data_IF_866971787390
#
_entry.id   IF_866971787390
#
_cell.length_a   1.000
_cell.length_b   1.000
_cell.length_c   1.000
_cell.angle_alpha   90.00
_cell.angle_beta   90.00
_cell.angle_gamma   90.00
#
_symmetry.space_group_name_H-M   'P 1'
#
loop_
_entity.id
_entity.type
_entity.pdbx_description
1 polymer ?
#
# COMPACT_ATOMS: atom_id res chain seq x y z
N UNK A 1 -7.49 -20.84 -19.37
CA UNK A 1 -7.96 -20.44 -18.21
C UNK A 1 -7.59 -19.25 -17.69
N UNK A 2 -9.09 -18.47 -17.02
CA UNK A 2 -8.79 -16.93 -16.94
C UNK A 2 -8.97 -16.98 -15.60
N UNK A 3 -8.69 -16.24 -14.94
CA UNK A 3 -8.57 -16.44 -13.42
C UNK A 3 -9.05 -15.04 -13.13
N UNK A 4 -10.22 -14.48 -13.03
CA UNK A 4 -10.93 -13.05 -12.74
C UNK A 4 -10.70 -13.47 -11.40
N UNK A 5 -9.46 -12.14 -10.86
CA UNK A 5 -9.26 -11.82 -9.85
C UNK A 5 -11.10 -11.05 -9.21
N UNK A 6 -11.82 -11.60 -8.06
CA UNK A 6 -13.00 -11.12 -7.53
C UNK A 6 -11.84 -10.05 -6.84
N UNK A 7 -12.66 -9.02 -6.36
CA UNK A 7 -12.24 -7.48 -6.03
C UNK A 7 -13.58 -7.42 -5.17
N UNK A 8 -14.02 -8.20 -3.54
CA UNK A 8 -15.21 -7.81 -3.19
C UNK A 8 -14.87 -6.83 -2.23
N UNK A 9 -15.48 -5.15 -2.13
CA UNK A 9 -15.87 -4.41 -1.78
C UNK A 9 -17.58 -3.90 -2.12
N UNK A 10 -18.30 -4.13 -1.26
CA UNK A 10 -19.81 -3.89 -1.15
C UNK A 10 -20.07 -2.34 -1.29
N UNK A 11 -20.16 -2.03 -2.08
CA UNK A 11 -20.63 -0.78 -1.61
C UNK A 11 -22.20 -0.71 -2.05
N UNK A 12 -23.07 -0.47 -1.26
CA UNK A 12 -24.17 -0.52 -0.68
C UNK A 12 -24.83 0.66 -1.23
N UNK A 13 -25.37 0.40 -3.25
CA UNK A 13 -26.51 1.08 -3.73
C UNK A 13 -27.53 1.14 -3.36
N UNK A 14 -28.25 2.14 -3.23
CA UNK A 14 -29.57 2.27 -2.11
C UNK A 14 -31.03 2.07 -4.05
N UNK A 15 -31.92 1.86 -3.10
CA UNK A 15 -32.82 0.82 -4.37
C UNK A 15 -33.17 2.34 -4.76
N UNK A 16 -33.02 1.98 -6.23
CA UNK A 16 -33.59 2.89 -7.50
C UNK A 16 -34.72 2.14 -7.92
N UNK A 17 -35.88 2.77 -7.55
CA UNK A 17 -36.87 2.30 -8.32
C UNK A 17 -37.09 2.91 -9.64
N UNK A 18 -37.54 1.99 -10.76
CA UNK A 18 -36.87 2.21 -12.04
C UNK A 18 -38.88 2.19 -12.74
N UNK A 19 -39.20 3.71 -12.79
CA UNK A 19 -40.12 4.25 -13.10
C UNK A 19 -40.09 4.48 -14.87
N UNK A 20 -40.79 2.86 -15.45
CA UNK A 20 -40.67 3.10 -16.97
C UNK A 20 -42.00 3.69 -17.62
N UNK A 21 -41.13 4.56 -18.26
CA UNK A 21 -41.91 5.51 -19.15
C UNK A 21 -41.07 5.80 -20.36
N UNK A 22 -41.90 5.37 -21.79
CA UNK A 22 -41.12 5.36 -23.13
C UNK A 22 -40.18 6.02 -23.78
N UNK A 23 -39.39 4.71 -24.39
CA UNK A 23 -38.60 4.78 -25.98
C UNK A 23 -37.60 5.60 -26.09
N UNK A 24 -36.29 5.89 -26.31
CA UNK A 24 -35.25 6.66 -26.68
C UNK A 24 -33.91 6.97 -25.64
N UNK A 25 -33.54 5.87 -25.09
CA UNK A 25 -32.32 6.54 -24.29
C UNK A 25 -30.74 5.40 -25.05
N UNK A 26 -29.86 6.50 -25.26
CA UNK A 26 -28.79 5.44 -25.84
C UNK A 26 -28.18 4.55 -24.66
N UNK A 27 -27.60 3.61 -25.45
CA UNK A 27 -26.72 2.48 -24.98
C UNK A 27 -25.47 3.46 -25.17
N UNK A 28 -25.27 4.11 -24.14
CA UNK A 28 -23.71 4.64 -23.53
C UNK A 28 -23.20 3.59 -22.39
N UNK A 29 -23.06 2.18 -22.75
CA UNK A 29 -22.44 1.69 -21.58
C UNK A 29 -20.80 2.14 -22.08
N UNK A 30 -20.65 2.87 -21.24
CA UNK A 30 -19.24 3.40 -20.46
C UNK A 30 -18.74 2.20 -19.66
N UNK A 31 -17.87 1.62 -20.89
CA UNK A 31 -16.93 0.73 -20.31
C UNK A 31 -15.93 1.55 -19.14
N UNK A 32 -16.61 1.92 -17.64
CA UNK A 32 -15.75 2.24 -16.73
C UNK A 32 -14.75 1.05 -16.40
N UNK A 33 -14.19 0.46 -17.11
CA UNK A 33 -12.95 -0.01 -16.32
C UNK A 33 -12.17 0.68 -15.28
N UNK A 34 -13.48 0.87 -14.42
CA UNK A 34 -12.04 1.54 -12.56
C UNK A 34 -11.21 0.65 -12.94
N UNK A 35 -9.98 1.16 -13.06
CA UNK A 35 -8.58 1.14 -12.81
C UNK A 35 -8.69 0.15 -11.41
N UNK A 36 -8.58 -0.53 -10.63
CA UNK A 36 -8.65 -0.79 -9.74
C UNK A 36 -7.15 -0.54 -8.99
N UNK A 37 -6.95 0.76 -8.78
CA UNK A 37 -5.44 0.83 -8.00
C UNK A 37 -5.11 -0.07 -7.18
N UNK A 38 -4.06 -1.22 -7.89
CA UNK A 38 -3.68 -2.18 -7.29
C UNK A 38 -2.96 -1.45 -6.46
N UNK A 39 -2.72 -2.33 -4.99
CA UNK A 39 -2.20 -2.32 -3.99
C UNK A 39 -0.82 -2.79 -4.20
N UNK A 40 -0.52 -3.79 -4.93
CA UNK A 40 0.33 -4.94 -5.57
C UNK A 40 1.50 -4.31 -6.40
N UNK A 41 2.54 -3.99 -5.51
CA UNK A 41 3.92 -3.98 -6.35
C UNK A 41 4.63 -3.81 -5.26
N UNK A 42 5.84 -2.71 -5.19
CA UNK A 42 7.02 -2.57 -4.53
C UNK A 42 7.11 -1.14 -3.77
N UNK A 43 7.26 -0.88 -2.39
CA UNK A 43 7.68 0.41 -2.35
C UNK A 43 8.64 0.64 -1.58
N UNK A 44 9.37 1.35 -2.24
CA UNK A 44 10.71 1.88 -1.53
C UNK A 44 10.79 2.99 -1.17
N UNK A 45 12.05 3.36 -0.55
CA UNK A 45 12.35 4.38 -0.09
C UNK A 45 12.98 5.72 -1.25
N UNK A 46 12.21 6.74 -0.80
CA UNK A 46 12.49 7.66 -1.64
C UNK A 46 13.82 8.62 -1.48
N UNK A 47 15.23 8.16 -0.89
CA UNK A 47 15.80 8.68 -0.21
C UNK A 47 17.16 7.84 -0.17
N UNK A 48 18.29 8.21 -0.13
CA UNK A 48 19.71 7.08 0.06
C UNK A 48 20.08 6.40 1.39
N UNK A 49 19.66 7.41 2.24
CA UNK A 49 19.75 6.78 3.34
C UNK A 49 19.08 5.29 3.73
N UNK A 50 18.24 4.87 2.90
CA UNK A 50 17.79 3.30 3.53
C UNK A 50 17.39 2.88 1.68
N UNK A 51 18.07 3.42 1.32
CA UNK A 51 18.20 2.75 -0.66
C UNK A 51 18.65 1.40 -0.57
N UNK A 52 17.51 0.21 -1.17
CA UNK A 52 17.54 -1.26 -1.09
C UNK A 52 16.59 -1.53 0.37
N UNK A 53 15.95 -0.99 0.92
CA UNK A 53 14.56 -1.29 1.89
C UNK A 53 13.87 -1.53 0.98
N UNK A 54 13.16 -2.69 0.68
CA UNK A 54 11.40 -2.70 -0.22
C UNK A 54 10.50 -3.28 0.95
N UNK A 55 9.31 -2.77 0.86
CA UNK A 55 7.84 -3.91 1.13
C UNK A 55 7.68 -4.22 -0.03
N UNK A 56 7.38 -5.27 -0.51
CA UNK A 56 6.43 -6.24 -1.71
C UNK A 56 5.16 -6.72 -1.21
N UNK A 57 3.98 -6.44 -1.94
CA UNK A 57 3.10 -6.65 -1.98
C UNK A 57 2.53 -7.32 -2.78
N UNK A 58 2.32 -8.67 -3.12
CA UNK A 58 1.61 -9.07 -3.83
C UNK A 58 0.95 -10.64 -3.56
N UNK A 59 -0.98 -11.11 -4.11
CA UNK A 59 -1.59 -11.87 -3.54
C UNK A 59 -1.42 -12.02 -2.45
N UNK A 60 -1.90 -10.99 -1.67
CA UNK A 60 -2.41 -10.60 -0.19
C UNK A 60 -1.23 -11.03 0.72
N UNK A 61 -0.06 -11.11 0.40
CA UNK A 61 1.50 -11.39 1.02
C UNK A 61 1.92 -10.47 0.86
N UNK A 62 2.57 -9.99 2.20
CA UNK A 62 3.64 -9.03 2.00
C UNK A 62 5.24 -9.56 2.32
N UNK A 63 6.09 -9.15 1.72
CA UNK A 63 7.47 -9.62 1.88
C UNK A 63 8.18 -8.59 2.30
N UNK A 64 8.81 -8.13 3.38
CA UNK A 64 9.41 -6.52 3.60
C UNK A 64 11.10 -6.99 4.01
N UNK A 65 12.12 -6.38 2.86
CA UNK A 65 13.11 -6.77 2.89
C UNK A 65 14.07 -5.30 3.40
N UNK A 66 14.91 -5.17 3.90
CA UNK A 66 15.74 -4.10 4.84
C UNK A 66 17.51 -4.13 4.47
N UNK A 67 18.04 -3.55 3.87
CA UNK A 67 19.06 -3.26 3.16
C UNK A 67 19.92 -2.87 4.51
N UNK A 68 21.03 -3.76 4.92
CA UNK A 68 21.49 -3.99 6.13
C UNK A 68 23.21 -3.88 6.44
N UNK A 69 23.73 -2.94 5.11
CA UNK A 69 24.97 -2.59 4.94
C UNK A 69 25.43 -1.44 5.93
N UNK A 70 24.34 -1.05 6.34
CA UNK A 70 25.07 0.44 7.69
C UNK A 70 25.09 -0.56 9.12
N UNK A 71 25.91 -0.48 9.81
CA UNK A 71 26.01 -1.36 11.55
C UNK A 71 25.80 0.25 11.97
N UNK A 72 24.59 0.21 12.63
CA UNK A 72 24.26 1.27 13.52
C UNK A 72 25.52 1.21 14.74
N UNK A 73 25.94 1.68 15.82
CA UNK A 73 26.92 1.58 17.22
C UNK A 73 26.11 2.49 17.87
N UNK A 74 26.04 2.01 19.08
CA UNK A 74 25.67 2.74 20.11
C UNK A 74 27.15 3.71 20.68
N UNK A 75 26.61 4.72 21.63
CA UNK A 75 27.86 5.26 21.94
C UNK A 75 28.89 4.55 22.89
N UNK A 76 28.73 3.39 23.22
CA UNK A 76 29.70 2.22 24.15
C UNK A 76 30.20 1.82 22.76
N UNK A 77 30.26 1.38 21.49
CA UNK A 77 31.18 1.32 20.09
C UNK A 77 30.73 -0.17 20.03
N UNK A 78 29.31 -0.78 20.55
CA UNK A 78 28.90 -1.84 20.01
C UNK A 78 27.72 -1.16 19.07
N UNK A 79 27.90 -2.54 18.38
CA UNK A 79 26.79 -2.73 16.83
C UNK A 79 25.77 -3.08 17.83
N UNK A 80 24.59 -1.89 17.62
CA UNK A 80 23.28 -2.15 17.73
C UNK A 80 22.73 -2.61 16.34
N UNK A 81 22.17 -3.66 16.60
CA UNK A 81 21.37 -3.96 15.38
C UNK A 81 19.60 -3.35 15.17
N UNK A 82 20.00 -2.19 14.75
CA UNK A 82 18.88 -1.46 14.44
C UNK A 82 17.53 -1.53 14.35
N UNK A 83 17.29 -2.77 13.35
CA UNK A 83 15.94 -3.87 12.76
C UNK A 83 16.17 -5.30 13.10
N UNK A 84 16.07 -5.79 14.70
CA UNK A 84 16.35 -7.06 14.88
C UNK A 84 14.79 -7.88 13.95
N UNK A 85 15.17 -8.77 13.37
CA UNK A 85 13.97 -9.75 12.86
C UNK A 85 13.51 -9.50 11.38
N UNK A 86 14.32 -8.52 10.53
CA UNK A 86 14.44 -8.66 9.16
C UNK A 86 14.74 -9.98 8.60
N UNK A 87 14.60 -10.45 6.76
CA UNK A 87 13.69 -9.81 6.38
C UNK A 87 12.21 -10.64 7.63
N UNK A 88 11.13 -9.50 7.09
CA UNK A 88 9.77 -10.17 7.32
C UNK A 88 8.65 -10.69 6.05
N UNK A 89 7.91 -11.50 6.50
CA UNK A 89 6.88 -11.88 5.70
C UNK A 89 5.61 -12.46 6.06
N UNK A 90 4.75 -12.03 6.20
CA UNK A 90 3.69 -12.50 6.09
C UNK A 90 2.06 -12.10 5.37
N UNK A 91 0.86 -11.87 6.15
CA UNK A 91 -0.45 -11.11 5.01
C UNK A 91 -0.61 -10.03 5.20
N UNK A 92 -1.15 -8.94 4.62
CA UNK A 92 -1.66 -7.78 4.56
C UNK A 92 -2.65 -7.73 4.19
N UNK A 93 -3.81 -6.56 4.82
CA UNK A 93 -5.13 -6.07 4.40
C UNK A 93 -4.68 -4.70 4.42
N UNK A 94 -5.67 -4.23 3.19
CA UNK A 94 -6.41 -2.87 2.99
C UNK A 94 -7.65 -2.27 3.20
N UNK A 95 -7.40 -1.96 4.33
CA UNK A 95 -8.46 -1.08 4.68
C UNK A 95 -8.85 0.28 4.61
N UNK A 96 -9.30 0.88 3.96
CA UNK A 96 -9.74 2.88 3.37
C UNK A 96 -8.33 2.95 2.97
N UNK A 97 -7.73 3.75 3.89
CA UNK A 97 -6.30 4.29 3.29
C UNK A 97 -5.29 3.33 4.12
N UNK A 98 -5.99 2.38 5.10
CA UNK A 98 -4.93 1.77 6.37
C UNK A 98 -4.39 0.17 5.45
N UNK A 99 -2.76 -0.03 5.73
CA UNK A 99 -2.37 -1.74 5.24
C UNK A 99 -2.42 -1.78 6.38
N UNK A 100 -2.73 -3.15 6.74
CA UNK A 100 -2.16 -3.59 8.10
C UNK A 100 -1.26 -4.77 7.16
N UNK A 101 -0.39 -5.20 8.53
CA UNK A 101 0.12 -6.47 8.17
C UNK A 101 0.61 -7.00 9.40
N UNK A 102 0.60 -8.69 9.31
CA UNK A 102 0.33 -9.45 9.82
C UNK A 102 1.56 -10.48 9.95
N UNK A 103 2.47 -10.84 10.42
CA UNK A 103 3.70 -11.61 9.69
C UNK A 103 3.09 -12.93 10.03
N UNK A 104 3.99 -13.59 9.77
CA UNK A 104 3.62 -15.53 9.55
C UNK A 104 3.55 -15.92 11.12
N UNK A 105 4.45 -15.20 12.00
CA UNK A 105 4.00 -15.44 13.38
C UNK A 105 3.43 -14.54 14.06
N UNK A 106 2.02 -14.53 13.27
CA UNK A 106 1.13 -14.15 13.74
C UNK A 106 1.33 -12.48 14.62
N UNK A 107 2.45 -11.93 14.15
CA UNK A 107 2.22 -10.28 14.95
C UNK A 107 2.24 -9.29 13.57
N UNK A 108 1.12 -8.75 14.41
CA UNK A 108 0.65 -7.25 14.13
C UNK A 108 1.85 -6.58 13.79
N UNK A 109 2.08 -5.57 12.84
CA UNK A 109 2.92 -4.27 12.68
C UNK A 109 2.25 -3.64 13.09
N UNK A 110 3.05 -2.48 13.15
CA UNK A 110 2.66 -0.75 12.90
C UNK A 110 1.62 -0.58 11.93
N UNK A 111 0.80 0.52 12.26
CA UNK A 111 -0.26 0.53 11.19
C UNK A 111 0.28 1.63 10.18
N UNK A 112 0.06 0.83 9.14
CA UNK A 112 0.49 1.92 7.80
C UNK A 112 -0.22 2.40 6.97
N UNK A 113 -0.12 3.62 6.24
CA UNK A 113 -1.53 4.33 5.60
C UNK A 113 -0.74 4.79 4.26
N UNK A 114 -1.57 4.34 3.02
CA UNK A 114 -1.61 4.65 1.64
C UNK A 114 -2.32 5.53 1.19
N UNK A 115 -1.01 6.55 0.92
CA UNK A 115 -1.76 8.15 0.21
C UNK A 115 -1.05 8.52 -1.06
N UNK A 116 -2.58 8.77 -2.04
CA UNK A 116 -1.94 9.41 -2.99
C UNK A 116 -1.62 10.86 -3.03
N UNK A 117 -0.74 11.73 -3.70
CA UNK A 117 0.05 12.84 -3.69
C UNK A 117 0.92 13.32 -5.44
N UNK A 118 0.39 13.93 -5.37
CA UNK A 118 0.66 14.77 -7.10
C UNK A 118 0.79 13.40 -8.59
N UNK A 119 -0.51 12.60 -8.29
CA UNK A 119 -0.53 11.07 -8.83
C UNK A 119 0.17 9.84 -9.07
N UNK A 120 1.15 10.21 -7.94
CA UNK A 120 1.81 9.27 -7.16
C UNK A 120 1.43 8.46 -6.11
N UNK A 121 1.75 7.23 -5.49
CA UNK A 121 1.32 6.41 -4.50
C UNK A 121 2.52 6.25 -3.81
N UNK A 122 2.16 6.16 -2.54
CA UNK A 122 2.94 6.21 -1.16
C UNK A 122 2.53 5.89 0.28
N UNK A 123 3.56 5.34 0.85
CA UNK A 123 3.30 4.34 1.96
C UNK A 123 4.00 5.11 3.26
N UNK A 124 3.00 5.57 3.98
CA UNK A 124 3.54 6.44 5.48
C UNK A 124 3.38 5.27 6.44
N UNK A 125 4.32 5.65 7.57
CA UNK A 125 4.12 5.48 8.92
C UNK A 125 2.75 6.30 9.58
N UNK A 126 2.71 5.94 10.70
CA UNK A 126 1.62 6.73 11.56
C UNK A 126 2.13 8.11 11.55
N UNK A 127 3.49 8.23 11.58
CA UNK A 127 4.31 9.66 12.55
C UNK A 127 4.12 10.25 11.16
N UNK A 128 4.46 10.20 9.57
CA UNK A 128 4.43 10.78 8.79
C UNK A 128 3.03 11.23 8.23
N UNK A 129 2.73 10.21 8.34
CA UNK A 129 0.47 10.53 8.02
C UNK A 129 0.45 11.52 8.52
N UNK A 130 0.66 11.82 9.74
CA UNK A 130 -0.25 12.30 10.49
C UNK A 130 0.56 13.89 10.38
N UNK A 131 2.14 13.98 9.75
CA UNK A 131 2.23 15.37 9.50
C UNK A 131 1.74 15.87 7.82
N UNK A 132 1.93 14.35 7.44
CA UNK A 132 0.88 14.91 5.85
C UNK A 132 -0.13 15.06 6.02
N UNK A 133 -1.22 15.29 7.31
CA UNK A 133 -2.53 15.48 7.53
C UNK A 133 -2.30 17.17 7.75
N UNK A 134 -1.23 17.07 8.65
CA UNK A 134 -1.20 18.74 9.15
C UNK A 134 -0.58 19.46 8.14
N UNK A 135 0.35 19.15 7.59
CA UNK A 135 1.00 20.16 7.11
C UNK A 135 0.40 20.46 4.79
N UNK A 136 0.22 18.90 4.30
CA UNK A 136 -0.13 18.82 3.22
C UNK A 136 1.38 18.36 2.27
N UNK A 137 2.52 18.72 3.11
CA UNK A 137 3.36 18.25 2.26
C UNK A 137 4.18 16.59 3.09
N UNK A 138 4.72 16.26 1.56
CA UNK A 138 5.36 14.91 1.72
C UNK A 138 6.46 15.01 2.38
N UNK A 139 6.51 14.23 4.13
CA UNK A 139 8.01 13.81 4.96
C UNK A 139 9.12 13.63 3.77
N UNK A 140 10.42 13.61 4.34
CA UNK A 140 11.03 13.22 3.90
C UNK A 140 11.46 11.49 3.89
N UNK A 141 11.57 10.51 3.11
CA UNK A 141 11.97 9.14 2.64
C UNK A 141 10.82 8.67 3.00
N UNK A 142 9.62 9.10 2.44
CA UNK A 142 8.64 8.02 2.33
C UNK A 142 9.20 7.09 0.72
N UNK A 143 7.92 5.98 1.75
CA UNK A 143 8.10 4.99 0.82
C UNK A 143 7.06 5.08 -0.55
N UNK A 144 7.93 5.04 -1.57
CA UNK A 144 6.83 5.29 -3.02
C UNK A 144 7.08 4.22 -3.87
N UNK A 145 5.46 4.18 -4.04
CA UNK A 145 5.26 2.70 -4.57
C UNK A 145 5.76 3.02 -6.28
N UNK A 146 5.68 1.72 -6.48
CA UNK A 146 5.97 0.72 -8.16
C UNK A 146 5.36 -0.11 -8.49
N UNK A 147 4.61 0.11 -9.38
CA UNK A 147 3.44 -0.93 -9.61
C UNK A 147 4.22 -2.62 -10.00
N UNK A 148 3.20 -3.43 -10.02
CA UNK A 148 3.74 -4.70 -9.85
C UNK A 148 3.43 -4.47 -11.68
N UNK A 149 4.33 -4.90 -12.57
CA UNK A 149 3.96 -4.99 -14.22
C UNK A 149 4.09 -6.25 -14.22
N UNK A 150 2.51 -6.45 -14.65
CA UNK A 150 1.71 -8.07 -15.27
C UNK A 150 2.19 -8.26 -16.19
N UNK A 151 3.20 -8.95 -16.64
CA UNK A 151 3.41 -9.22 -18.18
C UNK A 151 2.83 -10.63 -18.45
#
# INVERSE_FOLDING_TARGET
MTFAVDCPHSFNYGRFIIVTASRTILILLALSLAACASNEGTYEPSCVAYEGDRLKLAAGRFEWQRFTDERVVNESGDVVEPFPGFPKSGTYRVSDDKLELVTDDGVRLDDWFVIEHAGQQYLLDAKQHNTFVDTSELPECVLRFTPAVSR
#
